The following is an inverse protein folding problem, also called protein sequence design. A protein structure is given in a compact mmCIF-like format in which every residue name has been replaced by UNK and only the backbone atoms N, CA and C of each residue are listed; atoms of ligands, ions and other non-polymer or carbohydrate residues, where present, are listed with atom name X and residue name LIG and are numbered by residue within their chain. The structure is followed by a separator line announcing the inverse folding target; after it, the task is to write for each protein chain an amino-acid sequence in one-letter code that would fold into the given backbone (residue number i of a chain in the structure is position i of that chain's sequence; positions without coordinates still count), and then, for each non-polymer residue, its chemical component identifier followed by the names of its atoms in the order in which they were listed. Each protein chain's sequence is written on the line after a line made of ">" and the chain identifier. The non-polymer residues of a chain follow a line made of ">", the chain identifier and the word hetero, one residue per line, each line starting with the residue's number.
data_IF_071049668074
#
_entry.id   IF_071049668074
#
_cell.length_a   1.000
_cell.length_b   1.000
_cell.length_c   1.000
_cell.angle_alpha   90.00
_cell.angle_beta   90.00
_cell.angle_gamma   90.00
#
_symmetry.space_group_name_H-M   'P 1'
#
loop_
_entity.id
_entity.type
_entity.pdbx_description
1 polymer ?
#
# COMPACT_ATOMS: atom_id res chain seq x y z
N UNK A 1 -4.84 8.75 -8.09
CA UNK A 1 -6.21 8.60 -7.46
C UNK A 1 -6.66 9.24 -5.86
N UNK A 2 -5.37 8.83 -5.10
CA UNK A 2 -6.05 9.82 -3.65
C UNK A 2 -5.41 11.48 -3.77
N UNK A 3 -4.68 11.32 -4.47
CA UNK A 3 -4.49 13.12 -4.83
C UNK A 3 -5.55 13.71 -5.01
N UNK A 4 -6.61 13.41 -5.76
CA UNK A 4 -8.16 13.82 -6.37
C UNK A 4 -9.24 13.60 -4.87
N UNK A 5 -9.17 12.52 -4.28
CA UNK A 5 -9.84 12.54 -2.82
C UNK A 5 -9.37 13.67 -1.76
N UNK A 6 -7.79 13.45 -1.63
CA UNK A 6 -7.77 14.41 -0.21
C UNK A 6 -6.30 15.42 -1.07
N UNK A 7 -6.23 16.17 -1.50
CA UNK A 7 -5.25 16.72 -1.91
C UNK A 7 -4.60 17.36 -0.58
N UNK A 8 -2.92 17.28 -0.94
CA UNK A 8 -1.88 17.70 -0.54
C UNK A 8 -1.79 16.73 0.97
N UNK A 9 -2.38 15.64 1.36
CA UNK A 9 -2.39 14.27 1.78
C UNK A 9 -0.81 13.92 2.16
N UNK A 10 -0.14 13.53 0.70
CA UNK A 10 0.93 12.41 0.09
C UNK A 10 1.96 13.80 -0.01
N UNK A 11 1.55 15.20 -0.28
CA UNK A 11 2.58 15.84 -0.65
C UNK A 11 2.53 16.31 -2.31
N UNK A 12 3.70 16.69 -2.87
CA UNK A 12 3.48 16.85 -4.05
C UNK A 12 3.71 15.55 -4.54
N UNK A 13 3.55 15.28 -5.96
CA UNK A 13 4.10 14.14 -6.55
C UNK A 13 5.32 13.55 -6.66
N UNK A 14 6.31 14.60 -7.01
CA UNK A 14 7.59 14.31 -6.25
C UNK A 14 8.18 14.26 -4.97
N UNK A 15 7.35 14.28 -4.12
CA UNK A 15 7.79 14.02 -2.43
C UNK A 15 7.23 12.60 -2.57
N UNK A 16 5.84 12.34 -3.05
CA UNK A 16 5.51 11.14 -2.74
C UNK A 16 6.00 10.09 -3.80
N UNK A 17 6.70 10.43 -4.89
CA UNK A 17 7.66 9.55 -5.49
C UNK A 17 8.97 8.94 -4.64
N UNK A 18 9.45 10.29 -4.41
CA UNK A 18 10.84 10.04 -3.51
C UNK A 18 10.82 9.23 -2.27
N UNK A 19 9.49 9.57 -1.20
CA UNK A 19 9.45 9.12 0.01
C UNK A 19 8.93 7.89 0.05
N UNK A 20 7.86 7.55 -0.90
CA UNK A 20 7.26 5.72 -0.38
C UNK A 20 7.77 5.22 -2.28
N UNK A 21 7.42 5.51 -3.04
CA UNK A 21 7.44 4.73 -4.48
C UNK A 21 9.13 4.48 -4.87
N UNK A 22 10.24 4.99 -4.30
CA UNK A 22 11.47 4.91 -4.80
C UNK A 22 11.89 3.70 -4.02
N UNK A 23 11.31 4.22 -2.79
CA UNK A 23 12.26 2.69 -1.72
C UNK A 23 11.15 1.67 -1.84
N UNK A 24 10.19 1.46 -2.17
CA UNK A 24 9.18 0.29 -2.16
C UNK A 24 10.00 -0.13 -3.50
N UNK A 25 9.57 0.29 -4.60
CA UNK A 25 9.78 -0.13 -5.63
C UNK A 25 11.90 -0.61 -5.73
N UNK A 26 12.19 -0.01 -4.97
CA UNK A 26 13.87 -0.92 -4.68
C UNK A 26 14.36 -1.98 -4.26
N UNK A 27 13.48 -2.17 -2.61
CA UNK A 27 13.52 -2.97 -2.06
C UNK A 27 12.63 -4.20 -2.90
N UNK A 28 11.58 -4.32 -4.04
CA UNK A 28 11.18 -5.22 -4.15
C UNK A 28 11.77 -6.22 -5.52
N UNK A 29 12.78 -5.97 -5.68
CA UNK A 29 13.96 -6.42 -6.94
C UNK A 29 14.92 -7.28 -5.70
N UNK A 30 15.07 -8.53 -6.66
CA UNK A 30 15.73 -9.82 -6.24
C UNK A 30 17.48 -9.92 -5.64
N UNK A 31 17.84 -8.39 -6.28
CA UNK A 31 19.07 -8.13 -5.96
C UNK A 31 19.00 -7.03 -4.97
N UNK A 32 17.81 -7.12 -4.26
CA UNK A 32 17.96 -5.67 -3.48
C UNK A 32 18.67 -6.30 -2.05
N UNK A 33 19.72 -5.18 -1.26
CA UNK A 33 20.19 -5.31 -0.19
C UNK A 33 18.97 -5.76 0.84
N UNK A 34 19.27 -6.04 1.74
CA UNK A 34 18.56 -6.47 2.98
C UNK A 34 18.02 -4.85 3.55
N UNK A 35 18.98 -3.98 3.57
CA UNK A 35 18.62 -2.83 3.99
C UNK A 35 17.61 -1.84 3.11
N UNK A 36 17.58 -2.12 2.45
CA UNK A 36 16.51 -1.68 1.17
C UNK A 36 15.41 -2.38 1.50
N UNK A 37 15.00 -3.77 1.55
CA UNK A 37 14.25 -4.38 2.00
C UNK A 37 13.51 -4.01 3.31
N UNK A 38 13.91 -3.84 4.68
CA UNK A 38 13.78 -3.15 5.58
C UNK A 38 13.34 -1.88 5.34
N UNK A 39 13.71 -0.78 4.94
CA UNK A 39 13.25 0.59 4.36
C UNK A 39 11.77 0.00 3.69
N UNK A 40 11.93 -0.32 2.94
CA UNK A 40 11.15 -0.48 1.84
C UNK A 40 9.41 -1.18 3.00
N UNK A 41 9.64 -2.02 3.95
CA UNK A 41 8.64 -2.56 4.57
C UNK A 41 8.09 -1.09 5.50
N UNK A 42 9.06 -0.33 6.36
CA UNK A 42 9.56 0.16 6.81
C UNK A 42 8.10 1.58 5.88
N UNK A 43 8.63 2.18 4.91
CA UNK A 43 7.68 3.17 3.94
C UNK A 43 6.80 2.12 3.34
N UNK A 44 6.52 1.41 3.16
CA UNK A 44 5.15 0.55 2.61
C UNK A 44 4.24 0.84 4.20
N UNK A 45 4.38 0.19 5.63
CA UNK A 45 3.56 -0.21 6.50
C UNK A 45 3.16 1.64 6.89
N UNK A 46 3.95 2.71 6.95
CA UNK A 46 3.92 4.03 7.30
C UNK A 46 2.44 4.42 5.88
N UNK A 47 3.37 3.92 4.73
CA UNK A 47 1.53 4.37 4.11
C UNK A 47 0.77 4.09 4.31
N UNK A 48 0.40 2.66 4.26
CA UNK A 48 -0.88 1.96 4.72
C UNK A 48 -1.48 2.79 6.56
N UNK A 49 -0.50 2.95 7.14
CA UNK A 49 -1.68 3.88 7.94
C UNK A 49 -1.51 4.80 7.91
N UNK A 50 -1.25 5.77 6.81
CA UNK A 50 -1.31 7.14 6.64
C UNK A 50 -3.14 7.41 6.01
N UNK A 51 -3.07 5.88 5.18
CA UNK A 51 -4.58 5.73 4.02
C UNK A 51 -5.39 4.76 4.42
N UNK A 52 -5.01 4.16 5.83
CA UNK A 52 -6.01 3.51 7.05
C UNK A 52 -7.66 4.61 7.43
N UNK A 53 -7.09 5.84 7.62
CA UNK A 53 -7.89 6.42 8.02
C UNK A 53 -9.07 6.89 7.32
N UNK A 54 -8.82 7.14 5.89
CA UNK A 54 -9.97 7.38 4.96
C UNK A 54 -10.33 6.26 3.75
N UNK A 55 -9.64 5.05 3.75
CA UNK A 55 -10.14 3.65 3.40
C UNK A 55 -11.14 2.71 4.10
N UNK A 56 -12.44 2.59 3.84
CA UNK A 56 -13.42 1.48 4.68
C UNK A 56 -12.81 0.59 3.58
N UNK A 57 -12.18 -0.83 3.58
CA UNK A 57 -12.09 -1.96 2.79
C UNK A 57 -13.07 -2.91 3.93
N UNK A 58 -13.82 -3.07 2.91
CA UNK A 58 -14.58 -4.49 3.49
C UNK A 58 -14.66 -5.75 2.96
N UNK A 59 -13.91 -6.97 3.50
CA UNK A 59 -13.49 -8.35 2.96
C UNK A 59 -14.72 -8.91 2.58
N UNK A 60 -14.59 -10.39 1.76
CA UNK A 60 -15.70 -10.87 1.38
C UNK A 60 -16.02 -11.74 2.29
N UNK A 61 -15.46 -11.64 3.79
CA UNK A 61 -15.66 -12.24 4.73
C UNK A 61 -17.06 -12.53 5.72
N UNK A 62 -17.45 -11.28 4.67
CA UNK A 62 -18.75 -11.24 5.51
C UNK A 62 -19.69 -11.96 4.44
N UNK A 63 -19.68 -12.03 3.62
CA UNK A 63 -20.34 -12.81 2.20
C UNK A 63 -20.51 -14.55 2.25
N UNK A 64 -18.92 -14.54 3.07
CA UNK A 64 -19.14 -16.14 2.97
C UNK A 64 -19.40 -16.87 3.57
N UNK A 65 -20.19 -16.50 4.26
CA UNK A 65 -21.14 -17.61 5.35
C UNK A 65 -22.35 -17.38 4.67
N UNK A 66 -22.94 -16.75 3.69
CA UNK A 66 -24.19 -16.87 2.67
C UNK A 66 -24.06 -17.16 1.49
N UNK A 67 -22.50 -17.56 0.63
CA UNK A 67 -22.25 -17.47 -0.72
C UNK A 67 -21.47 -18.78 -0.69
N UNK A 68 -22.26 -19.44 -2.05
CA UNK A 68 -21.08 -20.81 -2.17
C UNK A 68 -19.66 -20.96 -2.01
N UNK A 69 -18.22 -21.76 -2.07
CA UNK A 69 -17.10 -21.88 -2.03
C UNK A 69 -16.83 -21.37 -3.46
N UNK A 70 -15.75 -19.96 -3.41
CA UNK A 70 -15.11 -19.80 -4.98
C UNK A 70 -13.97 -20.81 -4.50
N UNK A 71 -13.85 -21.13 -5.83
CA UNK A 71 -12.99 -22.36 -6.30
C UNK A 71 -11.87 -21.17 -7.33
N UNK A 72 -10.76 -20.70 -7.49
CA UNK A 72 -9.82 -20.27 -8.23
C UNK A 72 -9.00 -21.43 -9.07
N UNK A 73 -8.78 -21.43 -9.96
CA UNK A 73 -7.72 -22.57 -10.37
C UNK A 73 -6.52 -21.36 -10.50
#
# INVERSE_FOLDING_TARGET
>A
MVSFIKPNLLGSQQEYVNRFVNPIQNGQHRDSNEADVRLMKRRACVLHELLTGFIDRKDYGLLRDYLPPKFEY
#
